data_IF_835323913465
#
_entry.id   IF_835323913465
#
_cell.length_a   1.000
_cell.length_b   1.000
_cell.length_c   1.000
_cell.angle_alpha   90.00
_cell.angle_beta   90.00
_cell.angle_gamma   90.00
#
_symmetry.space_group_name_H-M   'P 1'
#
loop_
_entity.id
_entity.type
_entity.pdbx_description
1 polymer ?
#
# COMPACT_ATOMS: atom_id res chain seq x y z
N UNK A 1 17.61 19.38 4.01
CA UNK A 1 17.83 18.48 3.39
C UNK A 1 17.14 17.50 4.21
N UNK A 2 16.09 16.34 4.05
CA UNK A 2 15.55 15.83 4.36
C UNK A 2 15.97 14.73 4.92
N UNK A 3 16.12 14.39 6.32
CA UNK A 3 17.20 13.33 6.34
C UNK A 3 16.41 12.08 6.11
N UNK A 4 16.88 11.34 5.56
CA UNK A 4 16.67 9.88 4.53
C UNK A 4 16.86 8.81 6.29
N UNK A 5 15.10 8.38 6.32
CA UNK A 5 15.08 7.70 7.38
C UNK A 5 15.03 6.50 7.10
N UNK A 6 14.82 5.89 5.88
CA UNK A 6 14.85 4.45 5.51
C UNK A 6 16.63 3.96 5.15
N UNK A 7 17.59 4.89 5.08
CA UNK A 7 18.93 4.53 5.28
C UNK A 7 19.16 3.78 6.13
N UNK A 8 20.10 2.50 6.46
CA UNK A 8 20.04 1.75 7.72
C UNK A 8 19.16 1.91 8.86
N UNK A 9 17.74 1.72 7.69
CA UNK A 9 16.73 1.01 9.06
C UNK A 9 16.58 0.26 9.39
N UNK A 10 16.90 -1.05 8.70
CA UNK A 10 16.56 -2.59 8.58
C UNK A 10 17.60 -3.04 10.10
N UNK A 11 16.64 -3.22 11.44
CA UNK A 11 16.69 -3.93 12.61
C UNK A 11 17.29 -5.04 12.50
N UNK A 12 17.03 -5.63 11.49
CA UNK A 12 17.41 -7.59 11.52
C UNK A 12 18.69 -7.60 10.55
N UNK A 13 18.92 -8.94 10.94
CA UNK A 13 19.77 -9.67 9.62
C UNK A 13 19.04 -9.84 8.67
N UNK A 14 19.81 -10.72 7.55
CA UNK A 14 19.24 -10.96 6.48
C UNK A 14 18.71 -12.14 6.85
N UNK A 15 16.96 -11.39 6.04
CA UNK A 15 15.83 -12.76 5.77
C UNK A 15 16.18 -14.10 5.03
N UNK A 16 16.73 -15.14 5.30
CA UNK A 16 16.31 -16.11 4.25
C UNK A 16 15.01 -16.94 4.13
N UNK A 17 14.75 -16.74 3.03
CA UNK A 17 13.46 -17.76 2.95
C UNK A 17 13.95 -19.05 1.94
N UNK A 18 13.25 -20.06 2.46
CA UNK A 18 13.62 -21.27 1.75
C UNK A 18 13.05 -21.40 0.61
N UNK A 19 12.95 -22.12 -0.56
CA UNK A 19 12.46 -22.46 -1.73
C UNK A 19 10.41 -22.83 -1.16
N UNK A 20 10.63 -23.96 -0.27
CA UNK A 20 9.80 -24.59 0.22
C UNK A 20 8.49 -23.26 1.22
N UNK A 21 9.20 -22.31 1.70
CA UNK A 21 8.72 -21.82 2.95
C UNK A 21 8.29 -20.42 1.45
N UNK A 22 8.66 -20.39 0.44
CA UNK A 22 8.49 -19.06 -0.51
C UNK A 22 7.05 -19.77 -0.78
N UNK A 23 6.54 -20.82 -1.46
CA UNK A 23 5.70 -21.68 -2.18
C UNK A 23 4.74 -21.67 -1.17
N UNK A 24 4.90 -21.84 0.33
CA UNK A 24 3.66 -21.33 1.39
C UNK A 24 3.07 -20.07 1.19
N UNK A 25 4.02 -19.19 1.35
CA UNK A 25 3.56 -17.61 1.59
C UNK A 25 2.67 -17.48 0.18
N UNK A 26 3.15 -17.83 -1.13
CA UNK A 26 2.43 -17.64 -2.08
C UNK A 26 0.81 -18.45 -1.98
N UNK A 27 0.90 -19.34 -1.39
CA UNK A 27 0.31 -19.90 -1.48
C UNK A 27 -1.03 -19.48 -0.56
N UNK A 28 -0.04 -18.74 0.69
CA UNK A 28 -1.08 -18.42 1.65
C UNK A 28 -1.60 -17.08 0.92
N UNK A 29 -0.50 -16.22 0.40
CA UNK A 29 -1.13 -15.03 -0.38
C UNK A 29 -2.62 -15.16 -0.93
N UNK A 30 -2.27 -16.19 -1.80
CA UNK A 30 -3.46 -16.76 -3.25
C UNK A 30 -4.63 -17.06 -2.07
N UNK A 31 -4.61 -17.62 -1.29
CA UNK A 31 -5.73 -17.99 -0.33
C UNK A 31 -6.10 -16.75 0.13
N UNK A 32 -5.32 -15.89 0.94
CA UNK A 32 -6.46 -14.43 1.29
C UNK A 32 -6.93 -13.37 0.32
N UNK A 33 -5.93 -13.53 -1.03
CA UNK A 33 -6.29 -12.62 -1.92
C UNK A 33 -8.11 -13.17 -2.40
N UNK A 34 -7.96 -14.83 -2.61
CA UNK A 34 -9.12 -15.42 -3.02
C UNK A 34 -10.38 -14.72 -2.32
N UNK A 35 -10.36 -15.35 -0.90
CA UNK A 35 -11.38 -15.12 0.05
C UNK A 35 -12.09 -13.48 0.60
N UNK A 36 -11.09 -12.45 0.40
CA UNK A 36 -11.24 -11.51 -0.25
C UNK A 36 -12.01 -10.91 -1.00
N UNK A 37 -11.31 -10.99 -2.20
CA UNK A 37 -11.90 -11.37 -3.62
C UNK A 37 -13.17 -11.77 -3.66
N UNK A 38 -14.01 -12.74 -2.97
CA UNK A 38 -15.09 -13.15 -2.86
C UNK A 38 -15.80 -12.20 -1.95
N UNK A 39 -15.71 -11.19 -0.93
CA UNK A 39 -16.24 -10.13 -0.30
C UNK A 39 -16.31 -9.48 -1.17
N UNK A 40 -15.39 -8.85 -2.07
CA UNK A 40 -15.37 -7.43 -3.10
C UNK A 40 -16.54 -7.98 -4.17
N UNK A 41 -16.51 -9.14 -4.57
CA UNK A 41 -17.51 -9.69 -5.33
C UNK A 41 -19.05 -9.75 -4.66
N UNK A 42 -19.28 -10.00 -3.72
CA UNK A 42 -20.38 -10.13 -3.01
C UNK A 42 -21.30 -8.58 -2.81
N UNK A 43 -19.72 -7.61 -2.32
CA UNK A 43 -20.30 -6.10 -2.31
C UNK A 43 -20.43 -5.31 -3.94
N UNK A 44 -20.01 -5.72 -4.96
CA UNK A 44 -20.27 -4.90 -5.84
C UNK A 44 -22.13 -5.90 -6.56
N UNK A 45 -21.52 -6.94 -6.39
CA UNK A 45 -23.07 -7.97 -7.17
C UNK A 45 -24.18 -8.14 -6.66
N UNK A 46 -24.24 -8.51 -5.35
CA UNK A 46 -25.12 -8.68 -4.42
C UNK A 46 -25.57 -6.99 -3.92
N UNK A 47 -24.43 -7.15 -2.85
CA UNK A 47 -24.85 -5.57 -2.21
C UNK A 47 -24.96 -4.26 -2.87
N UNK A 48 -24.51 -4.03 -4.32
CA UNK A 48 -24.31 -2.91 -5.21
C UNK A 48 -24.09 -2.04 -4.81
N UNK A 49 -22.81 -2.36 -3.99
CA UNK A 49 -22.13 -0.89 -3.19
C UNK A 49 -22.76 -0.32 -2.29
N UNK A 50 -23.86 -1.20 -1.54
CA UNK A 50 -24.62 -0.15 -0.53
C UNK A 50 -23.71 -0.69 1.01
N UNK A 51 -23.51 -0.19 1.92
CA UNK A 51 -22.85 -0.43 2.73
C UNK A 51 -24.35 -0.17 4.12
N UNK A 52 -24.46 -1.74 4.92
CA UNK A 52 -25.01 -1.79 5.85
C UNK A 52 -24.69 -1.24 7.22
N UNK A 53 -25.56 -0.15 7.68
CA UNK A 53 -25.29 0.96 8.46
C UNK A 53 -25.75 0.25 9.92
N UNK A 54 -26.18 -1.14 9.86
CA UNK A 54 -26.61 -1.92 11.46
C UNK A 54 -25.27 -2.24 11.88
N UNK A 55 -24.39 -3.09 10.81
CA UNK A 55 -23.23 -3.10 11.13
C UNK A 55 -21.98 -1.90 11.05
N UNK A 56 -22.02 -1.10 9.75
CA UNK A 56 -20.84 -0.31 10.03
C UNK A 56 -21.56 0.86 10.64
N UNK A 57 -20.17 1.92 10.91
CA UNK A 57 -20.35 3.39 11.48
C UNK A 57 -19.66 3.91 10.45
N UNK A 58 -20.12 5.23 9.92
CA UNK A 58 -19.16 5.98 9.60
C UNK A 58 -18.02 6.65 9.94
N UNK A 59 -16.87 6.82 10.14
CA UNK A 59 -15.43 7.40 10.33
C UNK A 59 -15.78 8.97 9.54
N UNK A 60 -15.15 8.72 8.46
CA UNK A 60 -14.55 9.95 8.06
C UNK A 60 -15.29 9.66 6.12
N UNK A 61 -14.91 10.56 5.41
CA UNK A 61 -14.81 10.88 4.09
C UNK A 61 -14.13 12.01 3.81
N UNK A 62 -13.13 11.25 2.08
CA UNK A 62 -12.38 12.26 1.70
C UNK A 62 -13.46 12.08 -0.11
N UNK A 63 -13.30 13.39 -0.26
CA UNK A 63 -14.27 13.38 -1.91
C UNK A 63 -15.65 11.83 -1.76
N UNK A 64 -15.21 11.25 -2.80
CA UNK A 64 -16.51 10.29 -2.83
C UNK A 64 -15.81 8.97 -1.86
N UNK A 65 -14.54 9.12 -1.51
CA UNK A 65 -14.29 7.82 -0.07
C UNK A 65 -15.00 8.05 1.23
N UNK A 66 -14.47 6.71 1.64
CA UNK A 66 -16.01 6.81 2.57
C UNK A 66 -15.13 5.87 3.54
N UNK A 67 -14.89 6.08 4.82
CA UNK A 67 -14.26 5.17 5.43
C UNK A 67 -15.32 4.89 6.78
N UNK A 68 -15.46 3.52 7.34
CA UNK A 68 -16.43 2.98 8.15
C UNK A 68 -15.54 1.97 9.09
N UNK A 69 -16.36 1.68 10.23
CA UNK A 69 -15.43 1.15 11.18
C UNK A 69 -16.62 -0.10 11.53
N UNK A 70 -16.52 -1.28 11.94
CA UNK A 70 -17.63 -2.01 12.39
C UNK A 70 -17.92 -1.42 13.88
N UNK A 71 -19.41 -1.94 14.03
CA UNK A 71 -19.46 -1.58 15.33
C UNK A 71 -19.48 -2.60 16.29
N UNK A 72 -18.81 -2.35 17.36
CA UNK A 72 -18.94 -3.37 18.87
C UNK A 72 -19.59 -4.43 18.50
N UNK A 73 -18.94 -5.68 19.59
CA UNK A 73 -19.38 -7.13 19.15
C UNK A 73 -20.93 -6.68 19.80
N UNK A 74 -20.91 -6.05 21.07
CA UNK A 74 -22.27 -5.51 21.64
C UNK A 74 -22.91 -5.14 21.19
N UNK A 75 -22.88 -4.35 20.65
CA UNK A 75 -23.79 -3.29 19.55
C UNK A 75 -24.28 -3.97 18.53
N UNK A 76 -23.46 -4.84 17.90
CA UNK A 76 -24.22 -5.67 16.34
C UNK A 76 -24.90 -7.12 16.97
N UNK A 77 -24.96 -7.61 18.36
CA UNK A 77 -25.40 -8.31 19.19
C UNK A 77 -26.77 -7.80 19.28
N UNK A 78 -26.67 -6.54 20.01
CA UNK A 78 -28.04 -5.49 20.12
C UNK A 78 -28.78 -6.03 18.85
N UNK A 79 -28.48 -5.97 17.43
CA UNK A 79 -28.97 -5.92 16.11
C UNK A 79 -29.19 -7.02 15.74
N UNK A 80 -28.99 -7.86 15.90
CA UNK A 80 -28.93 -9.47 15.78
C UNK A 80 -27.92 -9.59 14.94
N UNK A 81 -26.84 -9.36 14.85
CA UNK A 81 -25.92 -9.15 13.77
C UNK A 81 -24.35 -9.83 14.40
N UNK A 82 -23.89 -11.00 13.77
CA UNK A 82 -22.60 -11.41 14.23
C UNK A 82 -21.18 -10.72 13.99
N UNK A 83 -20.19 -10.76 14.24
CA UNK A 83 -19.31 -9.72 13.74
C UNK A 83 -18.87 -10.67 12.45
N UNK A 84 -18.35 -9.61 11.50
CA UNK A 84 -17.85 -10.62 10.32
C UNK A 84 -16.54 -10.95 10.80
N UNK A 85 -16.15 -12.14 10.09
CA UNK A 85 -15.09 -12.62 10.64
C UNK A 85 -14.20 -12.33 9.96
N UNK A 86 -13.25 -11.71 11.21
CA UNK A 86 -11.55 -11.19 10.54
C UNK A 86 -11.08 -12.93 9.78
N UNK A 87 -10.32 -12.37 8.72
CA UNK A 87 -9.77 -14.03 8.52
C UNK A 87 -9.16 -14.37 9.39
N UNK A 88 -9.08 -15.66 9.84
CA UNK A 88 -9.05 -16.24 11.21
C UNK A 88 -7.48 -15.80 11.95
N UNK A 89 -7.70 -14.94 13.07
CA UNK A 89 -6.66 -14.52 13.63
C UNK A 89 -6.13 -15.02 14.61
N UNK A 90 -6.62 -16.71 14.76
CA UNK A 90 -6.46 -17.54 15.48
C UNK A 90 -4.75 -17.78 14.99
N UNK A 91 -4.11 -17.51 14.37
CA UNK A 91 -2.70 -17.20 14.29
C UNK A 91 -2.04 -16.30 15.03
N UNK A 92 -2.21 -14.78 15.04
CA UNK A 92 -2.17 -13.90 15.67
C UNK A 92 -2.21 -13.54 16.91
N UNK A 93 -2.90 -14.19 17.51
CA UNK A 93 -3.09 -14.33 19.46
C UNK A 93 -2.36 -14.84 19.67
N UNK A 94 -1.26 -14.82 20.56
CA UNK A 94 -0.89 -15.34 21.86
C UNK A 94 -1.98 -15.69 22.74
N UNK A 95 -2.23 -17.48 22.99
CA UNK A 95 -3.50 -17.75 23.52
C UNK A 95 -3.49 -16.96 25.09
N UNK A 96 -2.85 -16.39 25.54
CA UNK A 96 -3.07 -16.05 26.80
C UNK A 96 -3.49 -14.40 27.25
N UNK A 97 -4.36 -14.20 26.26
CA UNK A 97 -4.86 -12.37 26.74
C UNK A 97 -6.22 -11.97 26.68
N UNK A 98 -7.36 -11.77 27.12
CA UNK A 98 -8.59 -11.46 27.18
C UNK A 98 -8.65 -11.08 25.59
N UNK A 99 -9.36 -11.83 25.35
CA UNK A 99 -10.10 -11.31 23.86
C UNK A 99 -10.00 -9.63 23.59
N UNK A 100 -9.48 -8.99 22.93
CA UNK A 100 -9.02 -7.77 22.55
C UNK A 100 -9.55 -7.67 21.29
N UNK A 101 -11.05 -6.83 21.48
CA UNK A 101 -12.28 -6.56 20.43
C UNK A 101 -11.16 -4.73 19.47
N UNK A 102 -10.63 -5.38 18.23
CA UNK A 102 -10.17 -5.00 17.23
C UNK A 102 -11.17 -4.25 16.04
N UNK A 103 -10.92 -3.24 16.25
CA UNK A 103 -11.82 -2.27 15.41
C UNK A 103 -11.56 -2.83 13.30
N UNK A 104 -12.22 -3.50 13.18
CA UNK A 104 -12.21 -3.77 11.81
C UNK A 104 -12.70 -2.51 10.73
N UNK A 105 -12.05 -2.05 9.60
CA UNK A 105 -12.29 -1.20 8.94
C UNK A 105 -12.52 -1.29 7.83
N UNK A 106 -13.55 -0.31 7.16
CA UNK A 106 -13.51 -0.33 5.73
C UNK A 106 -13.77 0.72 5.19
N UNK A 107 -13.18 0.98 3.77
CA UNK A 107 -12.87 1.73 2.89
C UNK A 107 -13.63 1.94 1.58
N UNK A 108 -14.47 2.55 1.32
CA UNK A 108 -15.30 2.06 0.45
C UNK A 108 -15.77 3.33 -0.69
N UNK A 109 -15.86 3.07 -2.29
CA UNK A 109 -16.35 4.70 -3.07
C UNK A 109 -15.17 4.72 -3.65
N UNK A 110 -15.56 5.50 -4.50
CA UNK A 110 -14.12 6.17 -5.56
C UNK A 110 -13.12 7.06 -5.60
N UNK A 111 -12.27 7.01 -6.44
CA UNK A 111 -11.78 8.35 -6.58
C UNK A 111 -10.79 8.44 -8.17
N UNK A 112 -10.70 9.70 -8.37
CA UNK A 112 -9.97 9.79 -9.82
C UNK A 112 -8.73 9.37 -9.69
N UNK A 113 -8.72 8.89 -11.12
CA UNK A 113 -7.23 8.38 -11.15
C UNK A 113 -7.72 7.01 -12.63
N UNK A 114 -6.32 6.63 -12.86
CA UNK A 114 -6.04 5.34 -14.15
C UNK A 114 -5.66 4.20 -13.48
N UNK A 115 -6.23 2.98 -12.98
CA UNK A 115 -5.97 2.27 -12.36
C UNK A 115 -4.49 1.56 -12.52
N UNK A 116 -3.84 1.75 -13.66
CA UNK A 116 -2.56 1.26 -13.93
C UNK A 116 -1.91 2.53 -13.16
N UNK A 117 -2.27 3.62 -13.25
CA UNK A 117 -1.08 4.37 -12.52
C UNK A 117 -1.29 4.52 -10.88
N UNK A 118 -2.39 3.54 -10.09
CA UNK A 118 -2.34 2.92 -8.74
C UNK A 118 -1.48 1.74 -8.66
N UNK A 119 -1.85 1.20 -9.68
CA UNK A 119 -0.54 -0.03 -9.18
C UNK A 119 0.65 0.04 -9.60
N UNK A 120 1.32 0.94 -10.66
CA UNK A 120 2.48 1.51 -10.81
C UNK A 120 2.84 2.31 -9.19
N UNK A 121 2.37 2.89 -8.64
CA UNK A 121 2.47 3.97 -7.92
C UNK A 121 2.75 2.89 -6.27
N UNK A 122 1.22 1.40 -6.26
CA UNK A 122 1.75 0.41 -5.09
C UNK A 122 3.06 -0.28 -4.95
N UNK A 123 3.52 -0.81 -6.19
CA UNK A 123 4.08 -1.84 -6.22
C UNK A 123 5.78 -0.77 -6.12
N UNK A 124 6.08 -1.91 -4.96
CA UNK A 124 7.61 -1.56 -4.42
C UNK A 124 8.38 -2.43 -3.78
N UNK A 125 8.94 -3.23 -4.51
CA UNK A 125 9.70 -4.40 -4.15
C UNK A 125 10.86 -4.36 -3.57
N UNK A 126 11.75 -3.10 -3.63
CA UNK A 126 13.17 -2.97 -3.36
C UNK A 126 12.64 -1.58 -2.79
N UNK A 127 13.62 -1.77 -1.42
CA UNK A 127 14.06 -0.41 -0.67
C UNK A 127 13.84 0.83 -1.62
N UNK A 128 14.57 1.11 -2.79
CA UNK A 128 14.60 2.18 -3.41
C UNK A 128 13.62 2.91 -3.78
N UNK A 129 12.72 1.85 -4.68
CA UNK A 129 11.08 2.05 -4.99
C UNK A 129 10.27 2.66 -3.77
N UNK A 130 10.74 1.48 -2.59
CA UNK A 130 9.83 2.01 -1.34
C UNK A 130 9.91 3.38 -0.53
N UNK A 131 11.19 3.73 -0.85
CA UNK A 131 11.63 5.39 -0.44
C UNK A 131 10.89 6.10 -1.57
N UNK A 132 11.25 5.97 -2.57
CA UNK A 132 10.39 6.66 -3.36
C UNK A 132 9.07 6.96 -2.98
N UNK A 133 7.96 5.70 -3.08
CA UNK A 133 6.72 6.13 -2.76
C UNK A 133 6.71 6.42 -1.37
N UNK A 134 6.95 5.99 -0.11
CA UNK A 134 6.86 6.68 0.80
C UNK A 134 7.09 8.38 0.54
N UNK A 135 7.94 9.09 -0.06
CA UNK A 135 8.12 10.15 -0.56
C UNK A 135 6.95 11.51 -1.21
N UNK A 136 5.92 10.32 -1.52
CA UNK A 136 4.72 11.25 -1.96
C UNK A 136 3.28 10.25 -0.76
N UNK A 137 3.43 9.25 -0.39
CA UNK A 137 2.02 8.93 0.46
C UNK A 137 2.66 9.23 1.59
N UNK A 138 3.30 9.67 2.05
CA UNK A 138 3.60 9.53 3.33
C UNK A 138 3.08 8.83 4.47
N UNK A 139 2.95 7.68 4.21
CA UNK A 139 2.40 6.52 5.16
C UNK A 139 3.50 5.92 6.19
N UNK A 140 4.50 6.02 6.03
CA UNK A 140 5.60 5.50 6.82
C UNK A 140 6.50 6.05 7.51
N UNK A 141 7.16 5.66 8.80
CA UNK A 141 7.71 6.65 9.16
C UNK A 141 9.18 5.88 8.88
N UNK A 142 9.54 4.86 8.95
CA UNK A 142 10.99 4.13 9.13
C UNK A 142 10.74 2.85 7.78
N UNK A 143 11.41 2.02 7.41
CA UNK A 143 10.93 0.85 6.93
C UNK A 143 11.62 -0.17 5.92
N UNK A 144 11.81 -1.19 5.88
CA UNK A 144 13.11 -1.85 4.92
C UNK A 144 12.56 -3.17 4.33
N UNK A 145 12.90 -3.53 3.37
CA UNK A 145 12.69 -4.54 2.32
C UNK A 145 13.65 -5.93 3.07
N UNK A 146 12.96 -6.94 4.09
CA UNK A 146 13.53 -8.06 4.42
C UNK A 146 14.10 -8.41 3.74
N UNK A 147 12.93 -9.34 2.65
CA UNK A 147 13.38 -10.61 1.38
C UNK A 147 12.30 -10.23 0.49
N UNK A 148 12.50 -10.33 -0.52
CA UNK A 148 11.64 -10.67 -2.02
C UNK A 148 11.42 -12.06 -2.21
N UNK A 149 10.04 -12.32 -2.38
CA UNK A 149 9.87 -13.28 -2.36
C UNK A 149 9.17 -13.77 -4.15
N UNK A 150 8.39 -12.95 -4.31
CA UNK A 150 8.20 -12.84 -5.61
C UNK A 150 8.26 -11.33 -6.14
N UNK A 151 9.54 -11.31 -7.49
CA UNK A 151 9.52 -10.14 -8.04
C UNK A 151 8.71 -9.53 -9.33
N UNK A 152 8.17 -8.31 -9.72
CA UNK A 152 7.77 -8.18 -11.08
C UNK A 152 8.64 -8.40 -12.04
N UNK A 153 7.67 -8.85 -12.97
CA UNK A 153 8.10 -9.59 -14.70
C UNK A 153 7.85 -8.80 -15.36
N UNK A 154 8.19 -8.50 -16.76
CA UNK A 154 7.48 -8.24 -17.94
C UNK A 154 6.26 -8.75 -18.04
N UNK A 155 5.63 -10.07 -18.00
CA UNK A 155 4.50 -10.62 -18.10
C UNK A 155 4.02 -10.06 -17.31
N UNK A 156 3.99 -9.93 -15.72
CA UNK A 156 3.06 -9.31 -14.73
C UNK A 156 4.00 -8.45 -13.89
N UNK A 157 3.53 -7.22 -14.38
CA UNK A 157 4.91 -5.87 -14.18
C UNK A 157 3.79 -5.26 -12.73
N UNK A 158 3.06 -5.65 -11.98
CA UNK A 158 2.15 -5.79 -10.64
C UNK A 158 2.73 -6.78 -10.13
N UNK A 159 2.82 -7.40 -10.11
CA UNK A 159 2.55 -8.93 -9.32
C UNK A 159 4.00 -8.92 -8.46
N UNK A 160 4.27 -8.70 -7.28
CA UNK A 160 5.02 -8.54 -6.66
C UNK A 160 4.51 -9.17 -5.07
N UNK A 161 5.45 -10.16 -4.15
CA UNK A 161 4.78 -10.41 -2.98
C UNK A 161 6.30 -10.37 -2.15
N UNK A 162 6.10 -9.72 -1.30
CA UNK A 162 7.72 -9.08 -0.30
C UNK A 162 7.30 -9.07 0.72
N UNK A 163 8.93 -9.46 2.24
CA UNK A 163 8.52 -9.72 3.33
C UNK A 163 9.64 -8.33 4.18
N UNK A 164 8.25 -7.52 4.46
CA UNK A 164 8.90 -6.10 4.53
C UNK A 164 8.70 -6.20 6.54
N UNK A 165 9.49 -4.78 6.92
CA UNK A 165 9.28 -3.85 8.24
C UNK A 165 9.08 -2.79 8.04
N UNK A 166 8.61 -2.49 8.68
CA UNK A 166 7.87 -1.15 9.19
C UNK A 166 7.79 -0.61 10.81
N UNK A 167 7.96 1.20 10.55
CA UNK A 167 7.43 1.54 12.07
C UNK A 167 6.41 2.51 11.58
N UNK A 168 5.82 2.87 12.15
CA UNK A 168 4.23 3.66 12.29
C UNK A 168 4.31 5.00 13.17
N UNK A 169 4.34 6.12 12.68
CA UNK A 169 4.38 7.39 13.79
C UNK A 169 2.85 7.19 14.52
N UNK A 170 2.86 7.08 16.26
CA UNK A 170 1.42 7.00 16.98
C UNK A 170 1.50 8.02 17.51
N UNK A 171 -0.08 8.73 17.48
CA UNK A 171 -0.38 10.00 18.17
C UNK A 171 0.58 10.41 19.75
N UNK A 172 1.46 10.72 19.97
CA UNK A 172 1.51 11.04 21.27
C UNK A 172 3.19 10.61 21.73
N UNK A 173 3.46 9.76 20.51
CA UNK A 173 4.93 9.10 20.40
C UNK A 173 6.11 10.54 21.07
N UNK A 174 5.97 11.10 20.30
CA UNK A 174 6.79 12.90 20.57
C UNK A 174 6.80 13.51 22.09
N UNK A 175 6.17 12.00 22.81
CA UNK A 175 5.79 12.78 24.60
C UNK A 175 6.46 11.36 25.29
N UNK A 176 7.26 10.46 24.85
CA UNK A 176 7.31 9.40 25.61
C UNK A 176 6.33 8.60 26.11
N UNK A 177 5.30 9.07 26.22
CA UNK A 177 3.88 7.90 26.86
C UNK A 177 3.38 6.87 26.01
N UNK A 178 4.02 7.08 24.54
CA UNK A 178 3.27 5.67 24.26
C UNK A 178 4.89 5.61 23.15
N UNK A 179 4.68 3.70 23.58
CA UNK A 179 5.99 3.26 22.78
C UNK A 179 5.81 3.54 21.46
N UNK A 180 6.97 3.37 20.59
CA UNK A 180 6.76 3.32 19.15
C UNK A 180 6.48 1.56 18.78
N UNK A 181 5.43 1.74 17.49
CA UNK A 181 5.41 0.40 17.02
C UNK A 181 6.18 0.29 15.45
N UNK A 182 5.99 -1.00 16.03
CA UNK A 182 6.70 -2.00 14.41
C UNK A 182 5.89 -3.23 13.77
N UNK A 183 6.45 -3.30 12.54
CA UNK A 183 5.30 -4.45 11.85
C UNK A 183 6.46 -5.32 10.62
N UNK A 184 6.39 -6.63 10.86
CA UNK A 184 6.99 -7.43 10.11
C UNK A 184 5.81 -7.57 9.43
N UNK A 185 5.63 -7.92 8.24
CA UNK A 185 4.55 -7.90 7.21
C UNK A 185 4.84 -8.36 5.52
N UNK A 186 4.15 -9.29 5.00
CA UNK A 186 4.68 -9.87 3.43
C UNK A 186 3.16 -8.38 3.45
N UNK A 187 3.40 -7.69 1.88
CA UNK A 187 3.39 -6.81 1.24
C UNK A 187 2.90 -7.74 -0.10
N UNK A 188 2.00 -8.13 -1.01
CA UNK A 188 1.38 -8.67 -1.97
C UNK A 188 0.86 -7.52 -2.96
N UNK A 189 0.96 -7.54 -4.27
CA UNK A 189 0.15 -6.85 -5.38
C UNK A 189 0.23 -7.53 -6.53
N UNK A 190 -1.11 -7.41 -6.96
CA UNK A 190 -1.11 -8.14 -8.27
C UNK A 190 -2.51 -7.39 -9.26
N UNK A 191 -2.75 -8.49 -10.48
CA UNK A 191 -4.12 -7.94 -10.96
C UNK A 191 -4.99 -9.46 -11.00
N UNK A 192 -6.09 -9.69 -10.93
CA UNK A 192 -7.31 -10.18 -10.73
C UNK A 192 -8.06 -10.46 -11.79
N UNK A 193 -8.95 -10.70 -12.08
CA UNK A 193 -9.75 -10.94 -13.53
C UNK A 193 -11.61 -11.43 -12.38
N UNK A 194 -12.69 -10.48 -12.55
CA UNK A 194 -13.73 -10.74 -12.49
C UNK A 194 -14.16 -11.87 -13.84
N UNK A 195 -15.33 -12.67 -13.84
CA UNK A 195 -15.87 -13.25 -14.73
C UNK A 195 -16.11 -12.68 -15.28
N UNK A 196 -16.31 -11.54 -15.97
CA UNK A 196 -16.75 -10.66 -17.47
C UNK A 196 -15.19 -10.29 -17.71
N UNK A 197 -13.88 -10.45 -17.68
CA UNK A 197 -13.08 -10.09 -17.75
C UNK A 197 -12.49 -8.98 -17.17
N UNK A 198 -12.97 -7.86 -16.34
CA UNK A 198 -13.01 -6.59 -15.98
C UNK A 198 -11.35 -6.95 -14.97
N UNK A 199 -10.33 -6.14 -15.11
CA UNK A 199 -9.00 -5.94 -14.08
C UNK A 199 -9.45 -5.62 -12.80
N UNK A 200 -8.89 -6.57 -11.95
CA UNK A 200 -8.98 -6.09 -10.44
C UNK A 200 -7.81 -5.91 -10.10
N UNK A 201 -6.81 -4.51 -9.88
CA UNK A 201 -5.94 -4.59 -9.28
C UNK A 201 -6.05 -4.90 -7.68
N UNK A 202 -4.91 -5.62 -6.79
CA UNK A 202 -5.29 -5.83 -5.49
C UNK A 202 -3.80 -5.23 -4.77
N UNK A 203 -4.15 -5.29 -3.56
CA UNK A 203 -2.76 -4.85 -2.37
C UNK A 203 -3.38 -5.22 -1.28
N UNK A 204 -2.49 -6.39 -0.66
CA UNK A 204 -2.56 -6.98 0.81
C UNK A 204 -1.04 -6.53 1.33
N UNK A 205 -1.80 -6.34 2.59
CA UNK A 205 -0.88 -6.28 3.66
C UNK A 205 -1.05 -6.94 4.88
N UNK A 206 -0.14 -8.14 5.13
CA UNK A 206 -0.54 -9.51 6.22
C UNK A 206 0.83 -9.69 7.08
N UNK A 207 0.84 -9.25 8.75
CA UNK A 207 1.46 -9.45 9.32
C UNK A 207 2.07 -10.68 9.35
N UNK A 208 3.54 -11.01 9.58
CA UNK A 208 3.62 -12.90 9.74
C UNK A 208 5.36 -12.51 10.40
N UNK A 209 5.18 -13.62 11.26
CA UNK A 209 6.08 -13.81 12.40
C UNK A 209 7.57 -14.79 11.51
N UNK A 210 8.69 -14.31 11.52
CA UNK A 210 9.71 -14.97 11.22
C UNK A 210 10.77 -15.47 12.32
N UNK A 211 11.78 -16.64 12.64
CA UNK A 211 12.29 -16.55 13.91
C UNK A 211 13.64 -15.28 14.04
N UNK A 212 13.57 -14.99 12.52
CA UNK A 212 14.65 -13.97 12.50
C UNK A 212 14.10 -12.87 12.87
N UNK A 213 12.90 -12.42 13.09
CA UNK A 213 12.42 -10.64 13.23
C UNK A 213 11.78 -10.79 14.98
N UNK A 214 12.96 -11.24 15.37
CA UNK A 214 12.39 -11.14 17.03
C UNK A 214 12.14 -9.42 17.03
N UNK A 215 10.53 -9.35 18.35
CA UNK A 215 10.50 -8.28 19.09
C UNK A 215 11.69 -7.69 19.44
N UNK A 216 11.55 -5.90 18.67
CA UNK A 216 13.22 -4.92 19.11
C UNK A 216 12.39 -4.54 20.40
N UNK A 217 13.55 -4.17 21.54
CA UNK A 217 13.45 -4.06 23.12
C UNK A 217 12.79 -3.00 23.24
N UNK A 218 13.23 -1.97 22.35
CA UNK A 218 12.47 -0.48 22.92
C UNK A 218 11.17 -0.67 21.93
N UNK A 219 10.35 -1.26 21.07
CA UNK A 219 9.34 -1.24 20.39
C UNK A 219 7.96 -2.02 21.24
N UNK A 220 7.08 -2.29 20.16
CA UNK A 220 5.40 -2.95 20.64
C UNK A 220 5.69 -3.65 18.81
N UNK A 221 5.71 -5.01 19.25
CA UNK A 221 5.20 -5.79 18.05
C UNK A 221 3.84 -5.39 17.60
N UNK A 222 3.22 -5.04 16.51
CA UNK A 222 1.40 -4.60 16.11
C UNK A 222 1.56 -5.82 15.15
N UNK A 223 0.74 -5.92 15.14
CA UNK A 223 -0.35 -6.74 13.79
C UNK A 223 -1.21 -6.45 13.05
N UNK A 224 -0.91 -6.73 11.59
CA UNK A 224 -1.97 -6.05 10.97
C UNK A 224 -2.82 -7.13 9.65
N UNK A 225 -3.46 -6.96 9.23
CA UNK A 225 -3.97 -7.46 7.75
C UNK A 225 -4.97 -6.51 7.29
N UNK A 226 -4.75 -5.76 5.92
CA UNK A 226 -5.14 -4.94 5.34
C UNK A 226 -5.02 -5.43 3.56
N UNK A 227 -6.16 -5.64 3.19
CA UNK A 227 -6.01 -5.36 1.67
C UNK A 227 -7.13 -4.41 1.19
N UNK A 228 -7.05 -3.98 -0.22
CA UNK A 228 -7.08 -3.12 -0.97
C UNK A 228 -7.74 -3.54 -2.66
N UNK A 229 -8.69 -3.35 -3.38
CA UNK A 229 -9.04 -4.17 -4.73
C UNK A 229 -9.30 -2.78 -4.86
N UNK A 230 -9.17 -2.37 -6.32
CA UNK A 230 -9.26 -1.39 -7.42
C UNK A 230 -9.59 -1.84 -8.74
N UNK A 231 -10.80 -1.23 -9.19
CA UNK A 231 -11.14 -1.19 -10.71
C UNK A 231 -11.63 -0.40 -10.99
N UNK A 232 -11.18 -0.07 -12.20
CA UNK A 232 -11.69 1.01 -13.47
C UNK A 232 -12.95 0.99 -13.93
N UNK A 233 -13.45 2.01 -13.67
CA UNK A 233 -15.06 1.23 -13.38
C UNK A 233 -15.73 2.65 -14.98
N UNK A 234 -15.18 4.11 -15.09
CA UNK A 234 -14.81 4.62 -16.50
C UNK A 234 -13.79 5.36 -16.25
N UNK A 235 -13.18 5.99 -17.21
CA UNK A 235 -11.94 7.10 -17.41
C UNK A 235 -12.00 7.86 -16.67
N UNK A 236 -10.88 7.62 -15.72
CA UNK A 236 -10.04 8.85 -14.69
C UNK A 236 -11.26 8.34 -13.35
N UNK A 237 -12.01 7.07 -13.03
CA UNK A 237 -12.60 6.96 -11.98
C UNK A 237 -12.29 5.42 -11.63
N UNK A 238 -12.00 5.03 -10.55
CA UNK A 238 -11.37 4.04 -9.54
C UNK A 238 -12.16 3.92 -8.74
N UNK A 239 -13.37 2.66 -8.68
CA UNK A 239 -13.54 1.75 -7.70
C UNK A 239 -12.87 1.09 -6.57
N UNK A 240 -13.35 1.45 -5.39
CA UNK A 240 -12.49 1.16 -4.31
C UNK A 240 -13.05 0.44 -3.05
N UNK A 241 -12.80 -0.93 -2.98
CA UNK A 241 -12.59 -1.69 -1.73
C UNK A 241 -11.89 -1.91 -0.91
N UNK A 242 -11.38 -1.48 0.42
CA UNK A 242 -10.22 -1.96 1.30
C UNK A 242 -11.17 -2.16 2.60
N UNK A 243 -10.21 -3.22 3.40
CA UNK A 243 -11.09 -3.30 4.60
C UNK A 243 -9.37 -4.06 4.89
N UNK A 244 -9.65 -3.66 6.84
CA UNK A 244 -7.91 -4.42 7.51
C UNK A 244 -8.29 -4.40 9.16
N UNK A 245 -7.60 -4.68 9.67
CA UNK A 245 -7.85 -4.29 11.08
C UNK A 245 -6.20 -4.08 11.32
N UNK A 246 -5.80 -3.44 12.36
CA UNK A 246 -4.59 -3.04 12.76
C UNK A 246 -4.95 -3.40 14.55
N UNK A 247 -4.32 -4.62 14.91
CA UNK A 247 -3.85 -4.72 16.11
C UNK A 247 -1.85 -3.44 16.58
N UNK A 248 -2.38 -2.55 17.39
CA UNK A 248 -0.78 -2.35 17.46
C UNK A 248 -0.18 -2.39 18.64
N UNK A 249 -0.75 -3.39 19.35
CA UNK A 249 -0.21 -4.07 20.28
C UNK A 249 -0.26 -3.25 21.34
N UNK A 250 0.07 -3.81 22.59
CA UNK A 250 -0.36 -3.35 24.26
C UNK A 250 -1.59 -2.60 24.29
N UNK A 251 -1.54 -1.41 24.99
CA UNK A 251 -3.13 -0.77 25.51
C UNK A 251 -3.27 0.35 24.79
N UNK A 252 -3.47 0.80 23.47
CA UNK A 252 -3.73 1.80 22.30
C UNK A 252 -5.31 1.71 22.97
N UNK A 253 -5.90 3.03 23.31
CA UNK A 253 -7.16 2.77 23.26
C UNK A 253 -7.95 3.37 21.75
N UNK A 254 -9.35 2.57 21.10
CA UNK A 254 -9.98 2.60 20.33
C UNK A 254 -9.88 4.26 19.50
N UNK A 255 -10.18 4.90 20.59
CA UNK A 255 -10.82 6.47 19.96
C UNK A 255 -9.25 6.81 19.15
N UNK A 256 -7.99 6.42 19.35
CA UNK A 256 -6.82 7.11 18.97
C UNK A 256 -6.82 6.04 17.84
N UNK A 257 -6.98 4.72 17.89
CA UNK A 257 -6.47 3.98 16.56
C UNK A 257 -7.30 4.09 15.57
N UNK A 258 -8.73 4.39 15.64
CA UNK A 258 -9.79 4.47 14.66
C UNK A 258 -9.22 5.81 13.59
N UNK A 259 -8.96 6.81 14.23
CA UNK A 259 -8.80 8.29 13.27
C UNK A 259 -7.49 7.73 12.40
N UNK A 260 -6.66 7.38 13.21
CA UNK A 260 -5.17 7.01 12.67
C UNK A 260 -5.54 5.99 11.50
N UNK A 261 -6.68 4.81 11.36
CA UNK A 261 -6.53 3.52 10.56
C UNK A 261 -7.49 4.26 9.41
N UNK A 262 -8.24 5.27 9.39
CA UNK A 262 -9.04 5.92 8.88
C UNK A 262 -8.21 6.92 7.66
N UNK A 263 -7.15 7.32 8.27
CA UNK A 263 -5.74 8.32 7.34
C UNK A 263 -5.49 7.25 6.61
N UNK A 264 -4.94 5.90 7.02
CA UNK A 264 -3.96 4.96 6.75
C UNK A 264 -4.66 4.72 5.11
N UNK A 265 -5.87 4.65 5.54
CA UNK A 265 -6.46 4.05 4.21
C UNK A 265 -7.28 5.15 3.24
N UNK A 266 -7.62 6.31 4.11
CA UNK A 266 -7.68 7.41 2.69
C UNK A 266 -6.20 7.61 1.86
N UNK A 267 -4.91 7.88 2.40
CA UNK A 267 -4.04 7.86 2.22
C UNK A 267 -3.89 7.00 0.64
N UNK A 268 -4.53 5.93 0.10
CA UNK A 268 -4.58 5.21 -0.88
C UNK A 268 -4.57 5.88 -2.05
N UNK A 269 -5.80 6.81 -2.15
CA UNK A 269 -5.69 7.88 -2.97
C UNK A 269 -4.13 8.90 -3.56
N UNK A 270 -3.46 8.79 -2.74
CA UNK A 270 -2.21 9.28 -2.78
C UNK A 270 -0.78 8.28 -3.99
N UNK A 271 -1.49 6.75 -4.04
CA UNK A 271 -0.98 6.07 -4.90
C UNK A 271 -1.38 6.06 -6.57
N UNK A 272 -2.39 7.00 -7.03
CA UNK A 272 -2.06 7.65 -8.42
C UNK A 272 -1.27 8.37 -8.39
N UNK A 273 -1.44 9.64 -8.04
CA UNK A 273 -0.14 10.63 -8.14
C UNK A 273 1.17 9.98 -7.74
N UNK A 274 1.48 8.96 -7.19
CA UNK A 274 3.37 7.96 -6.63
C UNK A 274 2.95 7.66 -8.42
N UNK A 275 2.17 6.59 -9.04
CA UNK A 275 2.36 6.23 -9.97
C UNK A 275 2.74 7.42 -11.13
N UNK A 276 1.98 8.52 -11.07
CA UNK A 276 2.33 9.34 -12.42
C UNK A 276 3.75 10.09 -12.26
N UNK A 277 4.18 10.59 -10.25
CA UNK A 277 5.27 10.89 -10.68
C UNK A 277 6.75 9.78 -11.12
N UNK A 278 6.14 8.39 -10.45
CA UNK A 278 6.95 7.98 -11.23
C UNK A 278 7.40 7.43 -12.69
N UNK A 279 6.19 7.67 -13.27
CA UNK A 279 5.75 7.94 -14.72
C UNK A 279 6.96 8.83 -15.47
N UNK A 280 6.93 10.30 -15.19
CA UNK A 280 7.16 11.42 -15.25
C UNK A 280 8.92 10.96 -15.02
N UNK A 281 9.13 10.74 -14.16
CA UNK A 281 10.98 10.31 -13.52
C UNK A 281 11.26 9.12 -14.50
N UNK A 282 10.57 8.27 -14.79
CA UNK A 282 11.16 7.02 -16.28
C UNK A 282 11.44 8.00 -17.10
N UNK A 283 10.06 8.83 -17.66
CA UNK A 283 10.12 9.33 -18.91
C UNK A 283 11.22 10.55 -19.04
N UNK A 284 11.87 11.09 -18.03
CA UNK A 284 12.95 11.85 -17.75
C UNK A 284 14.18 11.15 -18.14
N UNK A 285 14.05 9.86 -17.40
CA UNK A 285 15.61 9.13 -17.98
C UNK A 285 15.84 8.42 -19.42
N UNK A 286 14.69 7.98 -19.83
CA UNK A 286 14.73 7.56 -21.16
C UNK A 286 14.91 8.71 -21.99
N UNK A 287 14.67 9.80 -21.97
CA UNK A 287 14.73 10.79 -22.48
C UNK A 287 15.90 11.94 -22.53
N UNK A 288 16.64 11.81 -21.65
CA UNK A 288 18.60 12.22 -21.09
C UNK A 288 19.13 11.64 -22.15
N UNK A 289 18.65 10.80 -23.14
CA UNK A 289 20.11 10.49 -24.21
C UNK A 289 19.02 11.58 -25.91
N UNK A 290 17.85 11.57 -25.36
CA UNK A 290 17.28 12.30 -26.62
C UNK A 290 17.14 14.03 -26.41
N UNK A 291 17.24 14.54 -25.37
CA UNK A 291 17.22 15.83 -24.54
C UNK A 291 18.68 16.52 -25.11
N UNK A 292 19.35 15.92 -25.43
CA UNK A 292 20.81 16.76 -25.95
C UNK A 292 20.53 17.27 -27.16
N UNK A 293 19.58 16.88 -28.12
CA UNK A 293 19.17 17.46 -29.19
C UNK A 293 18.00 18.72 -29.37
N UNK A 294 17.44 18.88 -28.69
CA UNK A 294 16.01 19.77 -29.16
C UNK A 294 15.98 20.95 -28.31
N UNK A 295 16.30 22.07 -28.81
CA UNK A 295 16.22 23.77 -28.81
C UNK A 295 15.18 23.98 -27.90
N UNK A 296 15.00 24.76 -27.12
CA UNK A 296 14.07 25.58 -26.31
C UNK A 296 13.12 25.53 -26.65
N UNK A 297 11.69 25.12 -26.47
CA UNK A 297 10.48 25.65 -26.74
C UNK A 297 9.98 26.61 -25.94
N UNK A 298 10.30 28.02 -26.06
CA UNK A 298 9.89 29.31 -25.55
C UNK A 298 8.31 29.31 -25.88
N UNK A 299 7.96 29.35 -24.79
CA UNK A 299 6.27 29.76 -24.52
C UNK A 299 5.37 28.48 -24.36
N UNK A 300 5.37 27.61 -23.40
CA UNK A 300 4.28 26.74 -23.18
C UNK A 300 4.14 27.32 -21.06
N UNK A 301 3.06 27.01 -20.81
CA UNK A 301 2.51 27.48 -19.37
C UNK A 301 3.70 25.85 -18.70
N UNK A 302 4.43 26.82 -18.15
CA UNK A 302 5.37 25.83 -17.22
C UNK A 302 4.73 25.36 -15.89
N UNK A 303 4.49 23.89 -15.88
CA UNK A 303 4.28 23.18 -14.18
C UNK A 303 5.69 22.91 -13.46
N UNK A 304 5.80 22.98 -12.00
CA UNK A 304 6.36 22.90 -11.54
C UNK A 304 5.86 21.91 -10.75
N UNK A 305 6.98 20.44 -10.95
CA UNK A 305 6.59 19.45 -10.39
C UNK A 305 7.76 19.11 -9.52
N UNK A 306 7.55 18.11 -8.16
CA UNK A 306 8.23 17.49 -7.16
C UNK A 306 8.56 16.13 -7.34
N UNK A 307 9.72 15.46 -8.00
CA UNK A 307 9.72 14.44 -8.20
C UNK A 307 11.02 13.87 -7.38
N UNK A 308 10.86 12.82 -7.16
CA UNK A 308 11.91 11.77 -6.24
C UNK A 308 12.90 11.04 -7.34
N UNK A 309 13.86 10.31 -6.99
CA UNK A 309 14.92 9.56 -7.75
C UNK A 309 15.75 9.37 -6.74
N UNK A 310 16.47 7.97 -7.24
CA UNK A 310 17.83 7.26 -6.06
C UNK A 310 19.33 8.19 -6.77
N UNK A 311 19.67 8.77 -6.10
CA UNK A 311 21.40 9.12 -6.65
C UNK A 311 22.19 7.80 -6.24
N UNK A 312 23.54 8.11 -7.72
CA UNK A 312 24.12 7.02 -8.10
C UNK A 312 24.81 7.10 -6.72
N UNK A 313 24.90 8.11 -5.54
CA UNK A 313 25.61 7.22 -4.11
C UNK A 313 24.55 6.95 -3.32
N UNK A 314 23.06 6.57 -3.48
CA UNK A 314 21.77 5.60 -2.94
C UNK A 314 21.06 6.98 -2.09
N UNK A 315 21.50 8.07 -2.08
CA UNK A 315 20.50 9.16 -0.99
C UNK A 315 19.18 9.73 -1.80
N UNK A 316 18.35 9.18 -1.66
CA UNK A 316 16.62 9.83 -2.12
C UNK A 316 16.85 11.57 -2.17
N UNK A 317 16.48 11.45 -3.54
CA UNK A 317 16.76 13.22 -3.69
C UNK A 317 14.99 13.46 -4.55
N UNK A 318 14.67 14.54 -3.84
CA UNK A 318 13.66 15.34 -3.98
C UNK A 318 14.14 16.76 -4.94
N UNK A 319 13.45 16.91 -6.07
CA UNK A 319 14.06 18.21 -6.71
C UNK A 319 12.66 18.52 -6.77
N UNK A 320 12.61 20.09 -7.86
CA UNK A 320 11.41 20.09 -8.30
C UNK A 320 11.97 21.02 -9.12
N UNK A 321 11.43 20.18 -10.41
CA UNK A 321 11.68 20.27 -11.70
C UNK A 321 10.52 21.16 -12.94
N UNK A 322 11.16 21.77 -13.53
CA UNK A 322 9.88 22.72 -14.49
C UNK A 322 9.60 22.34 -15.38
N UNK A 323 8.34 21.78 -16.01
CA UNK A 323 7.81 21.20 -17.10
C UNK A 323 6.76 21.65 -18.03
N UNK A 324 7.30 21.52 -19.17
CA UNK A 324 6.13 22.37 -20.22
C UNK A 324 4.41 21.31 -19.89
N UNK A 325 3.34 21.78 -20.30
CA UNK A 325 1.78 21.25 -20.39
C UNK A 325 2.21 20.07 -21.23
N UNK A 326 2.81 20.72 -22.16
CA UNK A 326 3.00 19.20 -22.61
C UNK A 326 3.49 18.08 -22.70
N UNK A 327 4.83 18.39 -22.42
CA UNK A 327 5.61 17.22 -21.61
C UNK A 327 4.79 16.72 -20.31
N UNK A 328 4.24 17.09 -19.89
CA UNK A 328 3.14 16.51 -18.63
C UNK A 328 1.85 15.89 -19.40
N UNK A 329 1.29 16.59 -20.09
CA UNK A 329 0.14 15.91 -20.54
C UNK A 329 0.64 14.37 -21.46
N UNK A 330 2.12 14.71 -22.21
CA UNK A 330 2.11 13.04 -22.51
C UNK A 330 2.46 12.13 -21.80
N UNK A 331 3.51 12.62 -20.49
CA UNK A 331 4.07 11.58 -19.51
C UNK A 331 2.28 10.97 -18.17
N UNK A 332 1.56 11.59 -18.31
CA UNK A 332 0.07 11.12 -17.40
C UNK A 332 -0.71 10.17 -18.67
N UNK A 333 -0.27 10.66 -20.20
CA UNK A 333 -0.91 9.54 -21.31
C UNK A 333 -0.23 8.77 -21.46
N UNK A 334 1.16 8.64 -20.89
CA UNK A 334 1.89 7.27 -21.55
C UNK A 334 1.19 5.83 -20.76
N UNK A 335 1.27 4.84 -20.79
CA UNK A 335 0.88 3.51 -20.13
C UNK A 335 2.06 3.28 -18.93
N UNK A 336 1.27 3.08 -18.16
CA UNK A 336 1.97 2.67 -16.72
C UNK A 336 2.40 1.59 -16.66
N UNK A 337 1.88 0.73 -17.71
CA UNK A 337 2.02 -0.95 -17.21
C UNK A 337 3.50 -1.18 -18.28
N UNK A 338 3.92 -0.30 -19.56
CA UNK A 338 5.34 0.30 -19.96
C UNK A 338 6.57 0.63 -19.11
N UNK A 339 6.09 1.47 -18.14
CA UNK A 339 7.10 2.08 -17.29
C UNK A 339 7.29 1.06 -16.43
N UNK A 340 6.01 0.10 -16.18
CA UNK A 340 6.35 -1.15 -15.06
C UNK A 340 7.16 -2.21 -15.70
N UNK A 341 7.33 -2.48 -16.79
CA UNK A 341 7.63 -3.77 -17.69
C UNK A 341 9.35 -3.29 -17.29
N UNK A 342 9.30 -2.12 -17.68
CA UNK A 342 11.14 -1.19 -18.06
C UNK A 342 11.79 -1.28 -16.98
N UNK A 343 10.75 -0.94 -15.51
CA UNK A 343 11.16 -1.05 -14.25
C UNK A 343 11.67 -2.54 -13.84
N UNK A 344 11.15 -3.39 -14.23
CA UNK A 344 10.82 -4.94 -14.05
C UNK A 344 12.27 -5.25 -14.43
N UNK A 345 12.72 -5.20 -16.02
CA UNK A 345 13.75 -5.68 -16.45
C UNK A 345 15.08 -5.05 -15.83
N UNK A 346 14.70 -3.67 -15.17
CA UNK A 346 15.81 -3.13 -14.62
C UNK A 346 16.22 -4.09 -13.43
N UNK A 347 15.15 -4.39 -12.63
CA UNK A 347 15.61 -5.26 -11.46
C UNK A 347 15.95 -6.89 -11.82
N UNK A 348 15.83 -7.29 -12.98
CA UNK A 348 16.76 -8.87 -13.16
C UNK A 348 17.98 -8.49 -14.06
N UNK A 349 18.40 -7.42 -14.31
CA UNK A 349 19.58 -6.99 -14.65
C UNK A 349 20.92 -6.98 -13.36
N UNK A 350 20.30 -6.42 -11.99
CA UNK A 350 20.95 -6.69 -11.20
C UNK A 350 21.07 -7.52 -10.20
N UNK A 351 20.75 -8.49 -10.56
CA UNK A 351 21.07 -10.38 -10.34
C UNK A 351 22.32 -11.13 -10.68
#
# INVERSE_FOLDING_TARGET
MVKDRFINANPYPDVNVSEEERLQLIDLVDGFVQDYFQKYEKFVLVDKHQVDERRWEHVKSKDNLHIYTERSQKELASKGLQPENAPSSTELVDDDSPEKELPVMLSVGTFVGEMDDLMFGVVNPTLDVMRIKASYVHDLDSAAVLCPVVEPSEEEPFRSLVVKWMTIDVPLQSTNLVKCRDFVYIEATGILHFTNGDRVGYHLLHSINFPQTKPLPNRIRGNLSVFGFFRQIEENVIDNFASGIVDPGGDIMRFLLIPAAAEALLSATNYVYCGQMKKISWMLQRRRSAFERQEQVKNSDECIIRISFIALDGQLIQRKVTFCAKCVGMATKCDAQDAARDQAEGYAAYK
#
